data_IF_431828560593
#
_entry.id   IF_431828560593
#
_cell.length_a   1.000
_cell.length_b   1.000
_cell.length_c   1.000
_cell.angle_alpha   90.00
_cell.angle_beta   90.00
_cell.angle_gamma   90.00
#
_symmetry.space_group_name_H-M   'P 1'
#
loop_
_entity.id
_entity.type
_entity.pdbx_description
1 polymer ?
#
# COMPACT_ATOMS: atom_id res chain seq x y z
N UNK A 1 5.85 -30.89 -2.15
CA UNK A 1 6.34 -29.72 -2.19
C UNK A 1 5.14 -28.95 -2.16
N UNK A 2 4.67 -28.16 -1.29
CA UNK A 2 3.48 -27.09 -1.52
C UNK A 2 4.29 -26.14 -2.06
N UNK A 3 3.44 -25.52 -3.17
CA UNK A 3 4.10 -24.07 -3.67
C UNK A 3 2.69 -23.22 -3.78
N UNK A 4 2.93 -21.78 -3.57
CA UNK A 4 2.58 -21.06 -3.79
C UNK A 4 2.79 -19.98 -4.92
N UNK A 5 2.24 -19.65 -5.97
CA UNK A 5 2.09 -18.61 -6.78
C UNK A 5 1.51 -17.31 -6.63
N UNK A 6 2.25 -16.04 -6.12
CA UNK A 6 1.40 -15.03 -6.19
C UNK A 6 1.63 -14.25 -7.39
N UNK A 7 0.39 -13.57 -7.78
CA UNK A 7 0.17 -12.79 -8.83
C UNK A 7 -0.22 -11.47 -8.66
N UNK A 8 1.08 -10.52 -8.92
CA UNK A 8 0.17 -9.21 -8.30
C UNK A 8 0.01 -8.28 -9.62
N UNK A 9 -1.20 -7.25 -9.55
CA UNK A 9 -1.77 -6.03 -10.31
C UNK A 9 -2.34 -6.60 -11.62
N UNK A 10 -2.56 -8.13 -11.12
CA UNK A 10 -3.73 -8.93 -12.23
C UNK A 10 -3.95 -7.99 -13.36
N UNK A 11 -4.83 -7.01 -13.10
CA UNK A 11 -6.35 -6.03 -13.55
C UNK A 11 -4.76 -5.02 -14.68
N UNK A 12 -3.58 -4.95 -14.34
CA UNK A 12 -2.90 -3.48 -15.18
C UNK A 12 -2.05 -4.29 -15.86
N UNK A 13 -2.11 -5.91 -16.34
CA UNK A 13 -1.10 -6.63 -17.23
C UNK A 13 -1.43 -6.37 -18.83
N UNK A 14 -0.96 -6.17 -19.60
CA UNK A 14 -1.10 -6.11 -20.84
C UNK A 14 -1.77 -7.23 -21.65
N UNK A 15 -2.43 -6.94 -22.35
CA UNK A 15 -3.33 -8.21 -23.21
C UNK A 15 -2.40 -9.61 -23.79
N UNK A 16 -1.24 -9.83 -23.75
CA UNK A 16 -0.43 -10.74 -24.21
C UNK A 16 -0.19 -11.07 -22.80
N UNK A 17 0.66 -10.74 -21.87
CA UNK A 17 0.65 -11.45 -20.34
C UNK A 17 -0.45 -12.16 -19.96
N UNK A 18 -1.91 -11.42 -20.42
CA UNK A 18 -3.21 -12.09 -20.37
C UNK A 18 -3.22 -13.46 -20.41
N UNK A 19 -3.15 -13.28 -21.61
CA UNK A 19 -3.11 -14.47 -22.32
C UNK A 19 -2.47 -15.99 -21.75
N UNK A 20 -1.32 -15.49 -21.55
CA UNK A 20 -0.23 -16.17 -21.47
C UNK A 20 -0.67 -16.96 -20.00
N UNK A 21 -1.49 -15.81 -18.74
CA UNK A 21 -1.70 -16.13 -17.51
C UNK A 21 -2.63 -17.13 -17.72
N UNK A 22 -3.71 -17.08 -18.81
CA UNK A 22 -4.49 -17.80 -19.13
C UNK A 22 -4.65 -19.39 -19.02
N UNK A 23 -3.54 -19.53 -19.66
CA UNK A 23 -2.77 -20.89 -19.93
C UNK A 23 -2.00 -21.41 -18.68
N UNK A 24 -1.64 -20.61 -17.84
CA UNK A 24 -1.59 -21.11 -16.82
C UNK A 24 -2.18 -21.21 -15.70
N UNK A 25 -3.19 -20.50 -15.31
CA UNK A 25 -4.68 -21.03 -14.75
C UNK A 25 -5.45 -22.12 -15.27
N UNK A 26 -5.16 -22.35 -16.74
CA UNK A 26 -6.21 -22.77 -17.28
C UNK A 26 -5.50 -24.47 -17.11
N UNK A 27 -4.42 -24.40 -17.67
CA UNK A 27 -3.67 -25.35 -17.81
C UNK A 27 -2.57 -26.61 -16.98
N UNK A 28 -2.44 -25.72 -15.91
CA UNK A 28 -0.76 -25.86 -14.94
C UNK A 28 0.40 -25.95 -15.57
N UNK A 29 0.23 -24.88 -16.58
CA UNK A 29 1.85 -25.15 -17.42
C UNK A 29 2.24 -23.31 -17.50
N UNK A 30 3.39 -23.55 -17.20
CA UNK A 30 4.30 -22.38 -17.67
C UNK A 30 4.74 -22.23 -19.25
N UNK A 31 4.91 -20.92 -19.80
CA UNK A 31 4.87 -20.66 -21.09
C UNK A 31 6.24 -21.35 -21.88
N UNK A 32 7.16 -21.96 -21.50
CA UNK A 32 8.33 -22.75 -21.40
C UNK A 32 7.77 -24.23 -21.55
N UNK A 33 6.32 -24.55 -21.09
CA UNK A 33 6.17 -25.97 -20.91
C UNK A 33 5.97 -26.82 -19.62
N UNK A 34 6.89 -26.34 -18.83
CA UNK A 34 7.45 -27.06 -17.51
C UNK A 34 5.39 -26.98 -16.75
N UNK A 35 5.40 -28.22 -16.09
CA UNK A 35 4.38 -28.09 -15.62
C UNK A 35 4.24 -27.97 -14.15
N UNK A 36 3.35 -27.45 -13.55
CA UNK A 36 3.00 -26.76 -12.24
C UNK A 36 3.19 -28.39 -11.37
N UNK A 37 3.67 -27.94 -10.27
CA UNK A 37 3.48 -28.82 -8.67
C UNK A 37 1.69 -29.26 -8.68
N UNK A 38 1.05 -30.40 -8.53
CA UNK A 38 0.02 -30.78 -8.11
C UNK A 38 -0.49 -29.95 -6.98
N UNK A 39 0.01 -30.15 -6.40
CA UNK A 39 -0.08 -28.86 -5.18
C UNK A 39 0.27 -27.53 -5.02
N UNK A 40 0.43 -27.04 -6.18
CA UNK A 40 0.62 -25.26 -6.45
C UNK A 40 -1.09 -24.65 -6.12
N UNK A 41 -0.70 -23.55 -5.12
CA UNK A 41 -1.92 -22.52 -4.88
C UNK A 41 -1.73 -21.51 -5.63
N UNK A 42 -2.51 -20.74 -6.03
CA UNK A 42 -2.37 -19.85 -7.42
C UNK A 42 -3.41 -18.62 -6.34
N UNK A 43 -2.50 -17.71 -5.88
CA UNK A 43 -2.96 -16.35 -5.47
C UNK A 43 -2.74 -15.33 -6.28
N UNK A 44 -3.95 -14.35 -6.33
CA UNK A 44 -4.01 -12.98 -7.60
C UNK A 44 -4.38 -11.91 -6.19
N UNK A 45 -3.80 -10.63 -6.53
CA UNK A 45 -4.01 -9.35 -6.47
C UNK A 45 -4.20 -8.65 -7.29
N UNK A 46 -5.25 -7.69 -7.56
CA UNK A 46 -5.65 -6.53 -7.86
C UNK A 46 -6.28 -4.97 -7.48
N UNK A 47 -6.12 -4.21 -8.07
CA UNK A 47 -6.53 -3.01 -7.67
C UNK A 47 -8.27 -3.13 -7.97
N UNK A 48 -8.92 -2.47 -7.18
CA UNK A 48 -10.61 -2.30 -7.80
C UNK A 48 -10.13 -0.40 -8.60
N UNK A 49 -11.62 -0.29 -8.96
CA UNK A 49 -12.08 0.54 -9.78
C UNK A 49 -11.60 1.82 -9.61
N UNK A 50 -12.25 1.99 -7.82
CA UNK A 50 -11.90 3.02 -7.15
C UNK A 50 -10.62 3.50 -6.35
N UNK A 51 -9.78 2.73 -6.63
CA UNK A 51 -8.13 3.24 -6.12
C UNK A 51 -7.41 4.15 -6.83
N UNK A 52 -8.32 4.48 -8.11
CA UNK A 52 -7.54 6.38 -8.47
C UNK A 52 -6.20 5.40 -9.82
N UNK A 53 -5.99 4.13 -9.69
CA UNK A 53 -4.52 3.22 -9.94
C UNK A 53 -5.31 2.94 -11.82
N UNK A 54 -4.29 2.36 -12.82
CA UNK A 54 -4.22 2.29 -13.79
C UNK A 54 -5.22 1.04 -13.51
N UNK A 55 -6.65 0.90 -13.79
CA UNK A 55 -7.65 0.19 -13.84
C UNK A 55 -7.84 -0.04 -15.30
N UNK A 56 -8.06 -2.34 -15.82
CA UNK A 56 -8.12 -2.52 -16.94
C UNK A 56 -9.46 -3.40 -16.23
N UNK A 57 -10.42 -3.42 -17.16
CA UNK A 57 -11.52 -4.32 -16.82
C UNK A 57 -10.87 -5.71 -17.18
N UNK A 58 -11.19 -6.54 -16.22
CA UNK A 58 -10.65 -8.16 -16.17
C UNK A 58 -11.23 -8.77 -16.97
N UNK A 59 -10.66 -9.34 -18.17
CA UNK A 59 -11.44 -9.83 -19.08
C UNK A 59 -11.87 -10.96 -18.31
N UNK A 60 -13.44 -11.56 -19.06
CA UNK A 60 -14.11 -12.14 -18.63
C UNK A 60 -14.02 -13.63 -18.28
N UNK A 61 -12.84 -14.06 -19.18
CA UNK A 61 -11.77 -15.58 -19.69
C UNK A 61 -11.18 -15.84 -18.64
N UNK A 62 -10.78 -14.41 -18.08
CA UNK A 62 -9.91 -14.68 -16.65
C UNK A 62 -10.66 -14.80 -15.51
N UNK A 63 -11.48 -13.59 -15.17
CA UNK A 63 -12.72 -13.62 -14.51
C UNK A 63 -13.67 -14.89 -13.74
N UNK A 64 -13.49 -15.89 -14.96
CA UNK A 64 -14.36 -17.19 -14.95
C UNK A 64 -13.39 -18.11 -14.44
N UNK A 65 -12.23 -17.98 -14.32
CA UNK A 65 -10.95 -18.85 -13.69
C UNK A 65 -10.72 -18.35 -12.07
N UNK A 66 -11.31 -17.26 -11.58
CA UNK A 66 -10.51 -16.87 -10.46
C UNK A 66 -11.71 -16.91 -9.48
N UNK A 67 -11.65 -17.13 -8.29
CA UNK A 67 -12.40 -17.12 -7.26
C UNK A 67 -12.48 -15.08 -6.83
N UNK A 68 -13.06 -14.19 -7.08
CA UNK A 68 -12.85 -12.91 -6.69
C UNK A 68 -13.25 -12.81 -4.99
N UNK A 69 -12.78 -11.93 -4.44
CA UNK A 69 -12.31 -11.89 -3.01
C UNK A 69 -12.53 -10.47 -2.47
N UNK A 70 -13.51 -9.56 -2.21
CA UNK A 70 -12.85 -8.12 -2.13
C UNK A 70 -12.60 -8.29 -0.35
N UNK A 71 -11.46 -7.40 -0.72
CA UNK A 71 -10.79 -7.22 0.71
C UNK A 71 -10.60 -5.98 1.02
N UNK A 72 -11.31 -5.17 2.28
CA UNK A 72 -10.81 -4.20 2.89
C UNK A 72 -10.11 -4.18 4.17
N UNK A 73 -8.99 -3.59 4.32
CA UNK A 73 -8.25 -3.71 5.36
C UNK A 73 -8.87 -2.67 6.92
N UNK A 74 -9.62 -3.51 7.49
CA UNK A 74 -10.23 -2.41 8.66
C UNK A 74 -9.02 -1.54 9.57
N UNK A 75 -9.61 -0.55 9.94
CA UNK A 75 -8.68 -0.03 10.30
C UNK A 75 -7.76 -0.15 12.08
N UNK A 76 -8.74 -0.61 12.51
CA UNK A 76 -8.25 -1.58 13.71
C UNK A 76 -7.19 -2.70 13.56
N UNK A 77 -7.49 -3.40 12.61
CA UNK A 77 -6.91 -4.39 12.31
C UNK A 77 -5.23 -4.23 11.54
N UNK A 78 -5.27 -2.76 10.63
CA UNK A 78 -3.95 -2.02 10.38
C UNK A 78 -3.23 -1.42 11.69
N UNK A 79 -3.85 -0.88 12.35
CA UNK A 79 -3.52 -0.39 13.71
C UNK A 79 -2.34 -1.43 14.74
N UNK A 80 -2.88 -2.61 14.78
CA UNK A 80 -2.39 -3.49 15.48
C UNK A 80 -1.68 -4.62 15.06
N UNK A 81 -1.33 -4.31 13.45
CA UNK A 81 -0.11 -5.13 12.74
C UNK A 81 0.81 -3.69 12.70
N UNK A 82 0.54 -2.68 12.56
CA UNK A 82 1.39 -1.56 12.90
C UNK A 82 2.39 -1.73 14.38
N UNK A 83 1.08 -2.09 15.37
CA UNK A 83 2.20 -1.82 16.79
C UNK A 83 3.15 -3.39 16.94
N UNK A 84 2.54 -3.99 16.14
CA UNK A 84 3.13 -5.56 16.37
C UNK A 84 4.24 -5.35 15.54
N UNK A 85 4.58 -4.56 14.63
CA UNK A 85 5.50 -4.88 13.60
C UNK A 85 4.89 -5.94 12.58
N UNK A 86 3.72 -6.51 12.44
CA UNK A 86 3.76 -7.52 11.49
C UNK A 86 4.23 -8.75 12.08
N UNK A 87 4.14 -8.62 12.87
CA UNK A 87 4.77 -9.64 13.87
C UNK A 87 6.37 -10.08 13.54
N UNK A 88 7.09 -9.26 12.85
CA UNK A 88 8.64 -9.05 12.44
C UNK A 88 9.33 -8.61 13.88
N UNK A 89 10.55 -8.82 14.32
CA UNK A 89 11.32 -8.77 15.08
C UNK A 89 11.83 -7.42 14.80
N UNK A 90 12.16 -6.13 15.75
CA UNK A 90 12.16 -4.96 15.17
C UNK A 90 13.33 -4.42 16.01
N UNK A 91 14.09 -2.92 16.02
CA UNK A 91 14.58 -2.31 16.51
C UNK A 91 13.82 -1.61 17.69
N UNK A 92 14.30 -1.33 18.65
CA UNK A 92 13.31 -0.15 19.85
C UNK A 92 12.90 0.98 19.38
N UNK A 93 13.76 1.73 18.36
CA UNK A 93 13.56 2.69 17.85
C UNK A 93 12.03 2.57 16.83
N UNK A 94 12.19 1.41 15.64
CA UNK A 94 11.30 1.77 15.22
C UNK A 94 10.10 0.48 16.03
N UNK A 95 9.85 -0.08 16.70
CA UNK A 95 9.03 -0.27 17.49
C UNK A 95 8.44 0.95 18.24
N UNK A 96 8.92 1.88 18.64
CA UNK A 96 8.84 3.23 19.12
C UNK A 96 7.70 4.29 18.10
N UNK A 97 8.73 4.87 16.73
CA UNK A 97 7.58 4.70 15.53
C UNK A 97 6.73 4.19 15.56
N UNK A 98 6.45 3.10 15.54
CA UNK A 98 5.27 2.48 14.93
C UNK A 98 4.08 2.57 15.84
N UNK A 99 4.48 2.91 16.94
CA UNK A 99 3.40 3.05 18.06
C UNK A 99 3.12 4.48 17.92
N UNK A 100 4.31 5.33 18.21
CA UNK A 100 3.64 6.79 17.96
C UNK A 100 2.59 6.70 16.28
N UNK A 101 2.87 6.37 15.38
CA UNK A 101 2.18 6.23 14.55
C UNK A 101 0.73 6.02 14.17
N UNK A 102 0.52 4.81 15.05
CA UNK A 102 -0.59 4.04 15.13
C UNK A 102 -1.47 4.81 16.02
N UNK A 103 -0.88 5.42 17.46
CA UNK A 103 -1.10 5.77 18.37
C UNK A 103 -2.00 7.59 17.39
N UNK A 104 -0.97 8.18 16.73
CA UNK A 104 -1.36 9.31 16.05
C UNK A 104 -2.98 9.30 15.06
N UNK A 105 -3.01 8.19 14.13
CA UNK A 105 -3.97 7.57 13.06
C UNK A 105 -4.91 7.43 14.13
N UNK A 106 -5.03 6.30 14.85
CA UNK A 106 -6.13 6.61 16.00
C UNK A 106 -6.78 7.45 16.12
N UNK A 107 -5.95 8.43 16.64
CA UNK A 107 -6.69 9.93 17.33
C UNK A 107 -7.07 9.99 16.17
N UNK A 108 -6.83 10.42 14.60
CA UNK A 108 -7.23 11.06 13.26
C UNK A 108 -7.14 10.20 12.69
N UNK A 109 -8.21 9.59 12.51
CA UNK A 109 -8.13 8.20 11.65
C UNK A 109 -8.51 8.75 9.83
N UNK A 110 -9.04 10.31 9.76
CA UNK A 110 -9.05 11.02 8.28
C UNK A 110 -7.01 11.02 8.01
N UNK A 111 -6.32 10.61 8.45
CA UNK A 111 -5.27 10.71 7.86
C UNK A 111 -4.57 8.72 7.73
N UNK A 112 -5.57 8.14 7.41
CA UNK A 112 -5.29 6.86 7.07
C UNK A 112 -5.83 6.20 5.95
N UNK A 113 -6.79 7.01 5.75
CA UNK A 113 -7.92 6.96 4.43
C UNK A 113 -7.13 7.16 3.02
N UNK A 114 -7.25 6.32 1.93
CA UNK A 114 -7.26 6.33 0.50
C UNK A 114 -8.53 7.55 0.18
N UNK A 115 -7.48 8.20 -1.16
CA UNK A 115 -8.12 9.40 -1.71
C UNK A 115 -9.57 9.05 -2.49
N UNK A 116 -9.73 7.53 -2.19
CA UNK A 116 -10.88 6.94 -3.14
C UNK A 116 -10.83 5.67 -2.28
N UNK A 117 -11.43 5.53 -0.90
CA UNK A 117 -11.83 5.05 -0.18
C UNK A 117 -13.26 5.03 -0.06
N UNK A 118 -14.68 4.11 -0.34
CA UNK A 118 -15.43 4.41 -0.39
C UNK A 118 -16.23 4.24 0.22
N UNK A 119 -15.64 4.07 1.83
CA UNK A 119 -16.11 3.31 3.33
C UNK A 119 -15.85 4.46 3.62
N UNK A 120 -14.56 5.41 3.45
CA UNK A 120 -14.34 6.60 4.51
C UNK A 120 -14.86 8.10 3.82
N UNK A 121 -15.27 8.82 4.75
CA UNK A 121 -15.26 10.65 3.78
C UNK A 121 -14.60 10.61 2.98
N UNK A 122 -14.80 11.13 1.69
CA UNK A 122 -13.76 11.17 0.61
C UNK A 122 -12.24 12.33 1.56
N UNK A 123 -11.81 11.86 1.69
CA UNK A 123 -10.37 13.04 2.06
C UNK A 123 -9.82 13.30 0.61
N UNK A 124 -10.59 14.24 0.63
CA UNK A 124 -10.32 15.43 -0.57
C UNK A 124 -8.70 15.63 -0.72
N UNK A 125 -8.48 15.21 -2.27
CA UNK A 125 -7.12 15.77 -1.82
C UNK A 125 -6.69 17.82 -1.57
N UNK A 126 -7.74 18.51 -1.67
CA UNK A 126 -7.65 19.93 -0.63
C UNK A 126 -7.42 19.87 0.48
N UNK A 127 -7.81 18.26 1.37
CA UNK A 127 -7.77 18.69 2.68
C UNK A 127 -6.09 18.32 3.09
N UNK A 128 -5.41 17.97 1.72
CA UNK A 128 -4.21 17.70 2.33
C UNK A 128 -2.90 18.75 1.87
N UNK A 129 -3.99 19.44 1.54
CA UNK A 129 -2.84 21.17 1.22
C UNK A 129 -2.55 21.15 0.03
N UNK A 130 -3.42 19.94 -1.30
CA UNK A 130 -3.08 20.03 -2.56
C UNK A 130 -3.80 20.74 -3.38
N UNK A 131 -3.90 21.92 -3.23
CA UNK A 131 -4.74 23.17 -4.01
C UNK A 131 -5.10 22.12 -5.81
N UNK A 132 -6.49 22.08 -5.42
CA UNK A 132 -6.99 21.56 -7.00
C UNK A 132 -6.83 22.50 -7.51
N UNK A 133 -5.47 22.76 -8.71
CA UNK A 133 -5.02 23.59 -9.53
C UNK A 133 -5.84 22.12 -10.93
N UNK A 134 -6.63 22.40 -11.69
CA UNK A 134 -7.20 21.77 -12.39
C UNK A 134 -6.19 21.49 -13.43
N UNK A 135 -5.43 22.41 -13.72
CA UNK A 135 -4.28 22.74 -15.04
C UNK A 135 -3.04 21.89 -14.52
N UNK A 136 -3.15 21.35 -13.16
CA UNK A 136 -2.17 20.56 -12.83
C UNK A 136 -2.57 18.78 -12.66
N UNK A 137 -2.60 18.19 -13.57
CA UNK A 137 -1.96 16.66 -13.19
C UNK A 137 -1.33 15.91 -12.63
N UNK A 138 -0.50 16.97 -11.85
CA UNK A 138 0.43 16.61 -11.07
C UNK A 138 -0.12 15.73 -9.44
N UNK A 139 -1.31 15.89 -9.52
CA UNK A 139 -1.97 15.35 -7.91
C UNK A 139 -2.00 14.26 -7.94
N UNK A 140 -1.94 13.41 -8.95
CA UNK A 140 -1.91 12.04 -9.20
C UNK A 140 -0.56 11.45 -8.24
N UNK A 141 0.78 12.18 -8.38
CA UNK A 141 1.98 12.20 -8.69
C UNK A 141 2.77 12.64 -6.84
N UNK A 142 1.51 12.97 -5.92
CA UNK A 142 2.36 13.77 -4.86
C UNK A 142 1.81 12.51 -3.59
N UNK A 143 2.79 12.53 -2.22
CA UNK A 143 2.43 11.73 -1.48
C UNK A 143 1.24 12.40 -0.93
N UNK A 144 0.69 10.99 -0.46
CA UNK A 144 -0.18 10.82 0.85
C UNK A 144 -0.49 9.86 1.59
N UNK A 145 -0.91 10.24 2.91
CA UNK A 145 -1.08 9.29 4.06
C UNK A 145 -2.09 8.31 3.94
N UNK A 146 -1.28 6.65 3.29
CA UNK A 146 -1.95 5.14 2.85
C UNK A 146 -1.48 4.72 3.89
N UNK A 147 -1.96 3.63 4.83
CA UNK A 147 -1.36 2.43 5.50
C UNK A 147 -0.06 2.08 5.23
N UNK A 148 0.43 1.94 4.04
CA UNK A 148 1.65 1.43 3.51
C UNK A 148 2.59 2.81 3.16
N UNK A 149 1.95 4.01 3.74
CA UNK A 149 2.83 4.97 3.58
C UNK A 149 3.23 5.33 4.91
N UNK A 150 2.56 4.69 5.90
CA UNK A 150 2.48 5.33 7.30
C UNK A 150 3.61 4.05 7.72
N UNK A 151 3.62 2.92 7.17
CA UNK A 151 3.96 1.66 7.74
C UNK A 151 5.67 2.04 6.88
N UNK A 152 5.68 2.18 5.82
CA UNK A 152 7.29 2.88 5.33
C UNK A 152 8.20 3.73 6.12
N UNK A 153 7.33 4.85 6.48
CA UNK A 153 7.42 6.06 7.20
C UNK A 153 8.21 5.73 9.00
N UNK A 154 7.07 4.93 9.19
CA UNK A 154 7.55 4.15 10.49
C UNK A 154 9.27 3.51 10.74
N UNK A 155 9.07 2.99 9.53
CA UNK A 155 11.14 1.92 9.15
C UNK A 155 11.43 3.12 8.93
N UNK A 156 11.49 4.01 7.85
CA UNK A 156 12.31 5.16 7.62
C UNK A 156 13.05 6.41 8.40
N UNK A 157 11.82 6.80 9.52
CA UNK A 157 12.41 7.62 10.91
C UNK A 157 12.78 6.42 11.82
N UNK A 158 13.18 5.39 12.09
CA UNK A 158 13.73 4.43 12.68
C UNK A 158 15.37 4.17 12.41
N UNK A 159 15.38 4.76 10.66
CA UNK A 159 16.37 4.64 10.63
C UNK A 159 17.22 5.60 10.05
N UNK A 160 16.62 6.99 10.15
CA UNK A 160 17.34 8.45 9.94
C UNK A 160 18.39 8.71 10.87
N UNK A 161 19.50 8.95 9.34
CA UNK A 161 20.32 9.78 10.83
C UNK A 161 20.27 10.38 12.36
N UNK A 162 21.11 9.94 12.87
CA UNK A 162 21.32 10.54 14.33
C UNK A 162 22.45 12.01 13.84
N UNK A 163 21.95 13.00 14.38
CA UNK A 163 23.05 14.28 14.74
C UNK A 163 24.24 13.56 15.28
N UNK A 164 25.27 14.93 15.54
CA UNK A 164 26.51 14.13 15.97
C UNK A 164 26.05 14.30 17.63
N UNK A 165 25.24 14.74 18.24
CA UNK A 165 25.05 14.73 19.99
C UNK A 165 23.85 13.59 19.72
N UNK A 166 23.61 12.71 19.06
CA UNK A 166 22.67 11.38 19.10
C UNK A 166 21.37 11.87 19.11
N UNK A 167 20.72 13.13 19.21
CA UNK A 167 19.53 13.70 18.90
C UNK A 167 19.12 12.97 17.25
N UNK A 168 17.63 13.13 16.74
CA UNK A 168 17.44 12.98 15.53
C UNK A 168 17.23 13.44 14.91
N UNK A 169 18.10 13.97 13.45
CA UNK A 169 18.19 15.11 12.65
C UNK A 169 16.25 15.15 12.61
N UNK A 170 16.09 16.16 12.92
CA UNK A 170 13.99 16.88 12.58
C UNK A 170 13.84 17.34 11.89
N UNK A 171 14.83 17.81 11.05
CA UNK A 171 14.60 18.90 9.09
C UNK A 171 14.23 16.97 8.56
N UNK A 172 15.32 16.60 8.67
CA UNK A 172 15.60 14.97 7.83
C UNK A 172 14.58 14.57 7.72
N UNK A 173 13.76 14.68 9.14
CA UNK A 173 12.72 13.67 9.54
C UNK A 173 11.72 14.45 9.05
N UNK A 174 11.51 15.20 8.64
CA UNK A 174 10.10 16.35 8.01
C UNK A 174 10.28 15.82 6.76
N UNK A 175 11.27 16.51 6.21
CA UNK A 175 11.44 15.59 4.91
C UNK A 175 11.43 14.57 4.62
N UNK A 176 11.51 13.72 5.08
CA UNK A 176 10.88 12.26 4.74
C UNK A 176 9.31 12.07 4.83
N UNK A 177 8.58 12.85 6.24
CA UNK A 177 7.31 12.55 6.07
C UNK A 177 6.60 12.85 4.93
N UNK A 178 7.20 14.70 4.86
CA UNK A 178 6.26 15.00 3.58
C UNK A 178 6.47 14.66 2.21
N UNK A 179 7.55 13.54 2.02
CA UNK A 179 7.93 13.02 0.91
C UNK A 179 7.15 11.82 0.80
N UNK A 180 6.76 11.42 1.91
CA UNK A 180 6.11 10.09 2.06
C UNK A 180 4.29 9.81 2.31
N UNK A 181 4.02 10.67 3.02
CA UNK A 181 2.47 10.78 3.88
C UNK A 181 1.54 12.30 3.52
N UNK A 182 2.86 13.64 2.58
CA UNK A 182 2.38 14.79 2.56
C UNK A 182 2.48 15.75 3.48
N UNK A 183 2.75 16.74 3.43
CA UNK A 183 3.12 17.97 4.15
C UNK A 183 2.13 18.16 5.11
N UNK A 184 1.22 17.96 4.84
CA UNK A 184 -0.45 18.54 5.85
C UNK A 184 -0.50 17.55 6.72
N UNK A 185 -0.04 16.34 6.57
CA UNK A 185 -0.27 15.05 7.34
C UNK A 185 1.00 14.98 8.82
N UNK A 186 2.22 15.18 7.74
CA UNK A 186 3.53 15.25 8.70
C UNK A 186 3.48 16.68 9.55
N UNK A 187 3.13 17.34 8.94
CA UNK A 187 2.68 18.38 9.83
C UNK A 187 2.23 18.32 11.19
N UNK A 188 0.84 17.66 11.14
CA UNK A 188 -0.26 17.16 11.79
C UNK A 188 0.29 16.06 12.78
N UNK A 189 1.37 15.30 12.69
CA UNK A 189 1.91 14.02 13.19
C UNK A 189 3.18 14.98 13.99
N UNK A 190 3.28 16.12 13.67
CA UNK A 190 4.61 16.79 14.77
C UNK A 190 4.14 17.65 15.98
N UNK A 191 3.27 17.87 15.63
CA UNK A 191 2.85 18.81 16.83
C UNK A 191 1.89 17.68 18.18
#
# INVERSE_FOLDING_TARGET
KRVVVFLDELNTAPPDVVSSLLTILADRRFPNGETMPEETVILGAMNDRDTGSEYHDMAPALANRLCLVGYHMPLGAWLDGVRRAWGKTVGEREAWMRRAIADFVDENPGYANMPNDPMGETVNAAQFGFASDPANDMVAAHAFPSYRSWDRLATKLAHTSLLDDGSPDTELEHVYAGGMIGFKAAFAFRE
#
